data_IF_981651648169
#
_entry.id   IF_981651648169
#
_cell.length_a   1.000
_cell.length_b   1.000
_cell.length_c   1.000
_cell.angle_alpha   90.00
_cell.angle_beta   90.00
_cell.angle_gamma   90.00
#
_symmetry.space_group_name_H-M   'P 1'
#
loop_
_entity.id
_entity.type
_entity.pdbx_description
1 polymer ?
#
# COMPACT_ATOMS: atom_id res chain seq x y z
N UNK A 1 -10.65 -41.97 14.29
CA UNK A 1 -10.85 -42.08 13.39
C UNK A 1 -11.50 -40.60 12.70
N UNK A 2 -11.41 -40.30 11.63
CA UNK A 2 -12.13 -39.04 10.89
C UNK A 2 -11.40 -37.71 11.41
N UNK A 3 -10.20 -37.27 10.33
CA UNK A 3 -10.20 -37.04 8.90
C UNK A 3 -11.41 -36.04 8.74
N UNK A 4 -11.30 -34.76 9.02
CA UNK A 4 -12.09 -33.31 8.28
C UNK A 4 -11.32 -32.00 8.98
N UNK A 5 -10.53 -31.20 8.23
CA UNK A 5 -10.85 -30.88 6.92
C UNK A 5 -9.25 -30.11 6.78
N UNK A 6 -8.62 -30.57 5.60
CA UNK A 6 -7.68 -29.52 5.19
C UNK A 6 -8.70 -28.71 4.26
N UNK A 7 -8.50 -27.37 5.26
CA UNK A 7 -8.69 -25.70 4.63
C UNK A 7 -7.09 -25.35 4.16
N UNK A 8 -6.78 -25.88 2.96
CA UNK A 8 -5.89 -25.06 1.92
C UNK A 8 -6.70 -23.68 2.01
N UNK A 9 -6.49 -22.64 2.33
CA UNK A 9 -6.65 -21.44 2.42
C UNK A 9 -5.29 -21.15 1.40
N UNK A 10 -5.56 -21.61 0.20
CA UNK A 10 -4.45 -21.28 -0.89
C UNK A 10 -4.15 -19.87 -0.66
N UNK A 11 -3.32 -19.54 -0.21
CA UNK A 11 -2.70 -18.09 -0.55
C UNK A 11 -2.74 -17.57 -1.68
N UNK A 12 -3.44 -17.32 -2.09
CA UNK A 12 -3.91 -16.89 -3.28
C UNK A 12 -2.56 -15.94 -4.48
N UNK A 13 -2.33 -16.63 -5.04
CA UNK A 13 -1.14 -15.30 -5.95
C UNK A 13 -2.13 -14.70 -6.83
N UNK A 14 -2.64 -13.52 -5.87
CA UNK A 14 -3.62 -12.93 -6.68
C UNK A 14 -2.90 -12.43 -8.07
N UNK A 15 -3.73 -13.30 -8.94
CA UNK A 15 -3.02 -12.62 -10.72
C UNK A 15 -3.88 -12.11 -11.10
N UNK A 16 -3.26 -10.65 -11.85
CA UNK A 16 -3.78 -9.70 -12.56
C UNK A 16 -4.92 -8.91 -11.89
N UNK A 17 -5.30 -8.72 -10.71
CA UNK A 17 -5.57 -7.50 -10.27
C UNK A 17 -5.28 -6.21 -10.49
N UNK A 18 -6.20 -5.51 -10.37
CA UNK A 18 -6.17 -3.61 -10.55
C UNK A 18 -5.07 -3.80 -8.99
N UNK A 19 -4.30 -2.49 -8.97
CA UNK A 19 -3.54 -2.25 -7.59
C UNK A 19 -4.41 -2.41 -6.56
N UNK A 20 -4.34 -3.10 -5.76
CA UNK A 20 -5.31 -2.54 -4.47
C UNK A 20 -4.80 -1.43 -3.85
N UNK A 21 -5.65 -0.24 -4.19
CA UNK A 21 -5.49 1.32 -3.62
C UNK A 21 -5.73 1.55 -2.22
N UNK A 22 -4.75 1.83 -1.24
CA UNK A 22 -4.67 1.92 0.05
C UNK A 22 -4.58 3.25 -0.05
N UNK A 23 -4.75 3.64 1.61
CA UNK A 23 -4.42 5.36 1.71
C UNK A 23 -3.02 5.59 2.13
N UNK A 24 -2.93 7.08 1.66
CA UNK A 24 -1.47 6.95 2.36
C UNK A 24 -0.34 6.38 3.55
N UNK A 25 -1.22 6.88 4.44
CA UNK A 25 -1.51 6.45 5.98
C UNK A 25 -0.72 4.67 6.03
N UNK A 26 -2.05 3.91 5.63
CA UNK A 26 -2.20 2.43 5.39
C UNK A 26 -0.55 1.84 4.79
N UNK A 27 -0.73 2.39 3.24
CA UNK A 27 0.32 2.60 2.71
C UNK A 27 1.75 2.48 3.55
N UNK A 28 2.10 3.53 3.79
CA UNK A 28 3.54 3.68 4.97
C UNK A 28 3.70 2.95 6.16
N UNK A 29 2.37 2.65 6.42
CA UNK A 29 2.42 1.46 7.44
C UNK A 29 2.92 0.52 7.33
N UNK A 30 2.57 -0.52 5.62
CA UNK A 30 2.77 -1.57 5.04
C UNK A 30 4.44 -1.55 4.44
N UNK A 31 4.76 0.26 4.25
CA UNK A 31 6.15 -0.29 3.63
C UNK A 31 7.39 0.03 4.84
N UNK A 32 6.89 0.93 5.75
CA UNK A 32 7.80 1.23 6.99
C UNK A 32 7.38 0.86 8.07
N UNK A 33 6.31 0.06 8.33
CA UNK A 33 6.35 -0.25 9.54
C UNK A 33 5.98 0.60 10.87
N UNK A 34 6.95 0.42 11.85
CA UNK A 34 6.80 0.93 13.20
C UNK A 34 7.75 2.44 12.63
N UNK A 35 8.40 2.84 11.71
CA UNK A 35 8.90 3.85 11.52
C UNK A 35 8.20 4.35 9.93
N UNK A 36 6.85 4.22 10.08
CA UNK A 36 6.01 5.07 9.01
C UNK A 36 6.32 6.67 9.90
N UNK A 37 6.47 7.18 8.55
CA UNK A 37 6.59 8.84 8.34
C UNK A 37 5.13 9.64 9.03
N UNK A 38 4.95 10.71 9.37
CA UNK A 38 3.21 11.30 10.07
C UNK A 38 3.05 11.66 8.67
N UNK A 39 1.31 11.50 8.71
CA UNK A 39 0.93 12.14 7.22
C UNK A 39 1.64 13.30 6.56
N UNK A 40 1.91 14.37 7.28
CA UNK A 40 2.28 15.26 6.74
C UNK A 40 3.13 15.27 5.85
N UNK A 41 4.36 14.50 6.11
CA UNK A 41 5.45 14.15 5.64
C UNK A 41 4.80 13.65 4.20
N UNK A 42 4.10 12.19 4.13
CA UNK A 42 3.35 11.97 3.32
C UNK A 42 2.35 12.66 2.18
N UNK A 43 2.22 13.66 3.03
CA UNK A 43 1.49 14.72 1.94
C UNK A 43 2.73 15.26 1.29
N UNK A 44 4.23 15.64 1.98
CA UNK A 44 5.06 16.05 0.99
C UNK A 44 5.27 15.42 0.12
N UNK A 45 5.72 14.30 -0.01
CA UNK A 45 6.15 13.27 -0.82
C UNK A 45 5.24 13.38 -1.93
N UNK A 46 3.61 12.86 -2.08
CA UNK A 46 2.76 13.47 -2.71
C UNK A 46 3.13 14.62 -3.76
N UNK A 47 3.21 16.08 -3.10
CA UNK A 47 2.88 17.40 -3.77
C UNK A 47 4.29 17.32 -4.40
N UNK A 48 5.84 16.88 -3.59
CA UNK A 48 7.31 16.47 -4.42
C UNK A 48 7.01 15.45 -5.23
N UNK A 49 6.58 14.53 -5.61
CA UNK A 49 6.38 13.31 -6.70
C UNK A 49 7.58 12.20 -6.40
N UNK A 50 7.56 12.29 -5.33
CA UNK A 50 8.70 11.04 -4.58
C UNK A 50 7.74 9.80 -4.53
N UNK A 51 6.54 9.35 -4.99
CA UNK A 51 5.77 8.11 -4.71
C UNK A 51 5.38 7.93 -6.15
N UNK A 52 5.64 6.41 -6.86
CA UNK A 52 5.32 5.59 -7.79
C UNK A 52 4.65 4.58 -8.14
N UNK A 53 4.19 4.36 -8.62
CA UNK A 53 3.51 5.00 -9.61
C UNK A 53 2.28 6.74 -8.18
N UNK A 54 2.42 7.63 -9.13
CA UNK A 54 1.87 8.72 -8.73
C UNK A 54 0.57 8.78 -7.69
N UNK A 55 -0.07 8.70 -6.62
CA UNK A 55 -1.02 8.92 -5.79
C UNK A 55 -2.29 9.66 -6.09
N UNK A 56 -3.69 8.49 -6.19
CA UNK A 56 -4.61 9.26 -7.29
C UNK A 56 -5.61 10.37 -5.81
N UNK A 57 -5.91 10.99 -6.11
CA UNK A 57 -6.93 11.85 -5.37
C UNK A 57 -8.21 11.70 -5.65
N UNK A 58 -8.79 10.89 -4.41
CA UNK A 58 -9.79 10.63 -4.40
C UNK A 58 -10.85 11.40 -3.31
N UNK A 59 -11.79 12.58 -3.36
CA UNK A 59 -12.37 13.67 -2.83
C UNK A 59 -11.14 14.32 -2.24
N UNK A 60 -11.16 14.26 -0.88
CA UNK A 60 -10.33 14.43 0.62
C UNK A 60 -9.04 13.82 0.98
N UNK A 61 -9.05 12.35 0.63
CA UNK A 61 -8.21 11.42 0.52
C UNK A 61 -7.56 10.89 -0.54
N UNK A 62 -5.97 11.08 -0.06
CA UNK A 62 -4.95 10.02 -1.05
C UNK A 62 -5.35 9.13 -0.87
N UNK A 63 -5.02 8.14 -2.69
CA UNK A 63 -4.82 6.44 -2.96
C UNK A 63 -3.97 6.35 -3.48
N UNK A 64 -2.74 5.44 -2.79
CA UNK A 64 -1.85 5.12 -3.66
C UNK A 64 -1.75 3.62 -3.48
N UNK A 65 -0.91 2.92 -4.63
CA UNK A 65 -0.90 1.81 -5.07
C UNK A 65 -0.12 1.32 -4.09
N UNK A 66 -0.90 -0.56 -3.67
CA UNK A 66 -0.15 -1.19 -2.66
C UNK A 66 1.35 -1.45 -3.10
N UNK A 67 1.52 -1.60 -4.31
CA UNK A 67 2.69 -1.52 -5.07
C UNK A 67 3.76 -0.24 -4.99
N UNK A 68 3.40 0.64 -4.76
CA UNK A 68 3.70 1.86 -4.92
C UNK A 68 5.11 2.14 -4.05
N UNK A 69 6.19 2.48 -4.92
CA UNK A 69 7.62 2.90 -4.01
C UNK A 69 7.82 3.74 -4.04
N UNK A 70 8.56 4.32 -2.79
CA UNK A 70 9.11 5.94 -2.75
C UNK A 70 10.22 5.79 -3.22
N UNK A 71 10.57 6.96 -3.88
CA UNK A 71 11.54 7.19 -4.62
C UNK A 71 11.96 8.68 -4.67
N UNK A 72 12.00 8.89 -3.10
CA UNK A 72 12.89 9.98 -2.48
C UNK A 72 14.34 9.73 -2.41
N UNK A 73 15.27 10.59 -2.51
CA UNK A 73 17.04 10.36 -2.57
C UNK A 73 16.87 10.23 -1.40
N UNK A 74 17.50 9.09 -0.84
CA UNK A 74 18.59 8.46 0.40
C UNK A 74 19.53 9.40 1.17
#
# INVERSE_FOLDING_TARGET
MKVTLELQLTRQPQACAAPARLTLQAWAEQVFGEYAPRYSTLRKWVLEGLISPPPQKDGWIWLVEADAEYKGKF
#
